data_IF_285540129813
#
_entry.id   IF_285540129813
#
_cell.length_a   1.000
_cell.length_b   1.000
_cell.length_c   1.000
_cell.angle_alpha   90.00
_cell.angle_beta   90.00
_cell.angle_gamma   90.00
#
_symmetry.space_group_name_H-M   'P 1'
#
loop_
_entity.id
_entity.type
_entity.pdbx_description
1 polymer ?
#
# COMPACT_ATOMS: atom_id res chain seq x y z
N UNK A 1 -30.30 11.29 2.54
CA UNK A 1 -30.66 11.56 3.90
C UNK A 1 -30.57 13.13 3.42
N UNK A 2 -32.11 13.43 4.30
CA UNK A 2 -32.56 15.17 3.80
C UNK A 2 -31.55 15.95 4.13
N UNK A 3 -30.91 16.70 3.50
CA UNK A 3 -29.73 17.29 4.21
C UNK A 3 -30.72 18.73 4.70
N UNK A 4 -29.62 19.40 5.54
CA UNK A 4 -30.61 20.19 6.57
C UNK A 4 -30.25 21.58 5.62
N UNK A 5 -31.55 22.41 5.78
CA UNK A 5 -31.49 23.85 5.33
C UNK A 5 -30.30 24.67 5.71
N UNK A 6 -29.70 25.34 4.58
CA UNK A 6 -29.13 26.92 5.22
C UNK A 6 -28.96 27.44 6.79
N UNK A 7 -27.79 27.32 6.94
CA UNK A 7 -27.83 28.52 8.32
C UNK A 7 -28.36 29.85 8.02
N UNK A 8 -27.97 30.10 6.98
CA UNK A 8 -28.86 31.75 6.75
C UNK A 8 -30.18 31.94 6.27
N UNK A 9 -30.71 30.67 6.17
CA UNK A 9 -32.11 30.86 5.73
C UNK A 9 -33.38 30.88 6.96
N UNK A 10 -32.53 29.96 8.20
CA UNK A 10 -32.83 29.94 9.38
C UNK A 10 -32.93 30.96 10.23
N UNK A 11 -31.39 31.60 9.69
CA UNK A 11 -31.34 32.93 10.77
C UNK A 11 -32.66 33.98 10.28
N UNK A 12 -32.73 33.74 8.97
CA UNK A 12 -33.91 35.22 8.69
C UNK A 12 -35.23 34.46 8.91
N UNK A 13 -35.36 33.55 9.43
CA UNK A 13 -36.66 32.94 9.38
C UNK A 13 -36.95 33.27 10.88
N UNK A 14 -35.68 32.70 11.74
CA UNK A 14 -35.90 33.01 13.37
C UNK A 14 -35.96 34.64 13.41
N UNK A 15 -35.39 35.62 12.83
CA UNK A 15 -35.02 36.68 13.02
C UNK A 15 -36.83 37.52 12.81
N UNK A 16 -37.27 36.88 11.65
CA UNK A 16 -38.64 37.23 11.20
C UNK A 16 -39.54 37.50 12.54
N UNK A 17 -39.74 36.17 13.06
CA UNK A 17 -40.37 35.61 14.39
C UNK A 17 -40.14 36.19 15.37
N UNK A 18 -38.70 36.91 15.82
CA UNK A 18 -38.46 37.56 16.97
C UNK A 18 -38.84 38.49 16.39
N UNK A 19 -39.32 39.47 15.18
CA UNK A 19 -39.82 40.74 14.71
C UNK A 19 -41.31 40.47 15.05
N UNK A 20 -42.17 39.81 15.49
CA UNK A 20 -43.35 39.93 15.56
C UNK A 20 -44.43 38.79 14.72
N UNK A 21 -43.45 38.67 13.63
CA UNK A 21 -44.35 37.51 12.54
C UNK A 21 -44.79 36.25 13.00
N UNK A 22 -46.11 35.77 12.62
CA UNK A 22 -46.77 34.70 13.10
C UNK A 22 -46.24 33.55 12.20
N UNK A 23 -45.62 32.34 12.53
CA UNK A 23 -45.13 31.41 12.68
C UNK A 23 -45.82 30.72 11.18
N UNK A 24 -46.92 31.30 10.63
CA UNK A 24 -47.51 30.51 9.27
C UNK A 24 -47.39 32.10 8.44
N UNK A 25 -47.35 33.14 8.75
CA UNK A 25 -46.79 33.90 7.32
C UNK A 25 -45.32 33.81 6.91
N UNK A 26 -44.99 33.75 7.98
CA UNK A 26 -43.42 33.29 8.00
C UNK A 26 -43.00 32.11 6.80
N UNK A 27 -43.55 31.30 7.58
CA UNK A 27 -43.41 29.43 6.77
C UNK A 27 -43.80 29.91 5.22
N UNK A 28 -44.78 31.38 4.77
CA UNK A 28 -45.33 30.69 4.01
C UNK A 28 -44.24 32.17 2.95
N UNK A 29 -43.89 33.06 3.01
CA UNK A 29 -42.90 33.54 2.81
C UNK A 29 -41.67 33.26 2.54
N UNK A 30 -41.13 32.29 3.17
CA UNK A 30 -40.13 31.56 3.19
C UNK A 30 -39.71 29.97 2.73
N UNK A 31 -41.47 29.71 2.39
CA UNK A 31 -41.19 28.20 1.14
C UNK A 31 -41.05 27.28 2.57
N UNK A 32 -41.06 27.22 3.90
CA UNK A 32 -40.93 26.46 4.35
C UNK A 32 -42.12 26.05 5.44
N UNK A 33 -41.98 24.72 5.81
CA UNK A 33 -42.81 24.04 6.88
C UNK A 33 -43.09 25.17 7.85
N UNK A 34 -44.49 25.16 8.31
CA UNK A 34 -44.79 25.62 10.07
C UNK A 34 -44.02 25.05 11.12
N UNK A 35 -43.65 23.87 10.94
CA UNK A 35 -43.28 22.82 12.26
C UNK A 35 -41.59 23.18 12.00
N UNK A 36 -40.92 23.87 10.55
CA UNK A 36 -39.65 23.83 10.74
C UNK A 36 -39.46 25.08 11.60
N UNK A 37 -40.04 26.52 11.16
CA UNK A 37 -40.40 27.59 11.53
C UNK A 37 -39.79 27.49 13.42
N UNK A 38 -41.49 26.93 13.80
CA UNK A 38 -41.83 26.47 15.22
C UNK A 38 -40.05 25.94 15.84
N UNK A 39 -39.89 25.28 15.03
CA UNK A 39 -38.55 23.77 15.99
C UNK A 39 -37.54 25.02 15.96
N UNK A 40 -37.18 25.86 14.97
CA UNK A 40 -35.73 26.83 14.86
C UNK A 40 -36.15 28.07 15.96
N UNK A 41 -36.95 28.79 16.27
CA UNK A 41 -37.50 29.34 16.99
C UNK A 41 -37.18 29.12 18.01
N UNK A 42 -38.08 27.43 18.37
CA UNK A 42 -37.77 26.95 19.83
C UNK A 42 -36.15 26.93 20.14
N UNK A 43 -35.43 25.94 19.14
CA UNK A 43 -34.12 25.71 19.42
C UNK A 43 -33.42 27.11 19.74
N UNK A 44 -33.58 28.45 18.96
CA UNK A 44 -32.70 29.61 19.16
C UNK A 44 -33.36 30.00 20.63
N UNK A 45 -34.22 29.93 21.02
CA UNK A 45 -34.84 30.53 22.24
C UNK A 45 -34.01 29.68 23.52
N UNK A 46 -34.08 28.20 23.36
CA UNK A 46 -33.32 27.14 24.00
C UNK A 46 -31.59 26.97 24.06
N UNK A 47 -31.04 27.64 23.16
CA UNK A 47 -29.61 27.27 22.66
C UNK A 47 -28.99 28.55 22.47
N UNK A 48 -29.80 29.75 21.87
CA UNK A 48 -29.27 30.83 20.72
C UNK A 48 -28.67 30.38 19.34
N UNK A 49 -28.83 29.54 19.22
CA UNK A 49 -28.14 29.11 18.04
C UNK A 49 -29.51 28.17 17.01
N UNK A 50 -29.27 28.73 15.72
CA UNK A 50 -30.12 28.42 14.79
C UNK A 50 -29.52 27.11 13.79
N UNK A 51 -28.40 26.63 14.03
CA UNK A 51 -27.78 25.61 13.73
C UNK A 51 -28.32 24.15 13.94
N UNK A 52 -28.45 23.14 12.97
CA UNK A 52 -28.83 21.79 13.22
C UNK A 52 -28.08 21.09 14.26
N UNK A 53 -29.34 20.74 15.02
CA UNK A 53 -29.10 19.43 15.69
C UNK A 53 -28.34 18.67 14.81
N UNK A 54 -27.43 17.92 15.82
CA UNK A 54 -26.63 16.82 15.02
C UNK A 54 -27.86 15.83 14.17
N UNK A 55 -27.85 15.70 13.32
CA UNK A 55 -28.55 14.33 12.35
C UNK A 55 -28.08 13.17 12.60
N UNK A 56 -29.48 12.17 13.23
CA UNK A 56 -28.68 10.86 13.72
C UNK A 56 -28.57 10.36 14.88
N UNK A 57 -29.27 9.45 15.36
CA UNK A 57 -29.60 8.55 16.68
C UNK A 57 -28.00 8.05 17.02
N UNK A 58 -27.81 8.14 18.52
CA UNK A 58 -26.70 7.38 19.06
C UNK A 58 -27.21 5.92 18.65
N UNK A 59 -26.36 5.23 17.57
CA UNK A 59 -26.21 3.64 17.69
C UNK A 59 -25.84 3.38 18.55
N UNK A 60 -26.20 2.16 19.44
CA UNK A 60 -25.48 1.36 20.25
C UNK A 60 -24.39 0.13 19.95
N UNK A 61 -23.56 0.89 20.18
CA UNK A 61 -21.97 -0.44 20.17
C UNK A 61 -21.92 -1.68 20.56
N UNK A 62 -22.97 -2.35 19.92
CA UNK A 62 -23.57 -3.92 20.15
C UNK A 62 -22.01 -4.47 20.75
N UNK A 63 -21.15 -4.07 20.05
CA UNK A 63 -19.89 -5.22 20.64
C UNK A 63 -18.72 -4.85 21.17
N UNK A 64 -19.08 -3.97 22.38
CA UNK A 64 -18.35 -3.01 22.95
C UNK A 64 -18.16 -3.63 24.07
N UNK A 65 -19.05 -4.16 24.72
CA UNK A 65 -19.10 -5.04 25.96
C UNK A 65 -18.86 -6.17 26.02
N UNK A 66 -18.12 -6.88 24.55
CA UNK A 66 -17.79 -7.74 23.67
C UNK A 66 -16.03 -7.91 23.69
N UNK A 67 -15.56 -6.69 23.77
CA UNK A 67 -14.03 -6.14 23.59
C UNK A 67 -13.01 -7.33 24.04
N UNK A 68 -12.86 -7.69 25.21
CA UNK A 68 -12.10 -8.82 25.74
C UNK A 68 -12.13 -9.98 25.12
N UNK A 69 -13.36 -10.46 24.77
CA UNK A 69 -13.48 -11.58 24.08
C UNK A 69 -12.91 -11.16 22.33
N UNK A 70 -13.46 -10.14 21.57
CA UNK A 70 -12.83 -10.39 20.44
C UNK A 70 -11.38 -10.06 20.17
N UNK A 71 -10.81 -9.42 21.09
CA UNK A 71 -9.44 -9.00 21.10
C UNK A 71 -8.50 -10.14 21.09
N UNK A 72 -8.99 -11.23 22.55
CA UNK A 72 -8.64 -12.29 22.38
C UNK A 72 -8.54 -13.59 21.82
N UNK A 73 -9.78 -13.61 21.30
CA UNK A 73 -10.15 -14.24 20.53
C UNK A 73 -8.80 -14.40 18.69
N UNK A 74 -9.17 -12.74 18.54
CA UNK A 74 -8.03 -12.49 17.13
C UNK A 74 -6.73 -12.72 17.59
N UNK A 75 -6.09 -12.68 18.94
CA UNK A 75 -4.51 -13.41 19.53
C UNK A 75 -4.61 -14.56 19.30
N UNK A 76 -5.42 -15.46 19.87
CA UNK A 76 -5.55 -16.99 19.56
C UNK A 76 -5.63 -16.92 18.24
N UNK A 77 -6.33 -16.78 17.23
CA UNK A 77 -6.34 -16.95 16.13
C UNK A 77 -6.15 -15.99 15.07
N UNK A 78 -5.42 -15.66 14.61
CA UNK A 78 -4.91 -14.77 14.08
C UNK A 78 -5.35 -14.37 12.16
N UNK A 79 -5.87 -15.68 11.49
CA UNK A 79 -6.01 -15.90 10.36
C UNK A 79 -7.89 -16.32 10.31
N UNK A 80 -8.58 -15.47 11.78
CA UNK A 80 -9.45 -15.59 12.12
C UNK A 80 -10.65 -14.90 10.56
N UNK A 81 -11.49 -14.88 9.76
CA UNK A 81 -11.90 -14.54 9.46
C UNK A 81 -12.95 -13.30 9.59
N UNK A 82 -13.55 -12.31 8.89
CA UNK A 82 -14.70 -11.35 9.77
C UNK A 82 -15.79 -12.11 9.52
N UNK A 83 -16.23 -13.21 8.88
CA UNK A 83 -17.41 -14.52 9.00
C UNK A 83 -17.32 -15.01 9.99
N UNK A 84 -16.04 -16.01 10.14
CA UNK A 84 -15.62 -16.71 10.95
C UNK A 84 -15.87 -15.69 12.48
N UNK A 85 -15.13 -14.81 12.70
CA UNK A 85 -15.88 -14.31 13.74
C UNK A 85 -17.39 -13.86 14.12
N UNK A 86 -18.06 -13.00 13.57
CA UNK A 86 -19.26 -13.05 13.58
C UNK A 86 -20.14 -14.64 13.85
N UNK A 87 -19.56 -15.38 13.18
CA UNK A 87 -20.05 -16.65 13.21
C UNK A 87 -19.92 -17.01 14.98
N UNK A 88 -18.86 -17.09 15.51
CA UNK A 88 -18.83 -16.96 16.81
C UNK A 88 -19.50 -15.98 17.96
N UNK A 89 -19.28 -14.79 17.53
CA UNK A 89 -20.51 -14.27 17.94
C UNK A 89 -21.62 -14.70 17.91
N UNK A 90 -22.28 -14.81 16.67
CA UNK A 90 -24.00 -15.42 16.91
C UNK A 90 -23.70 -16.86 17.76
N UNK A 91 -22.52 -18.04 17.76
CA UNK A 91 -23.16 -18.88 18.64
C UNK A 91 -22.96 -18.81 20.33
N UNK A 92 -22.35 -17.31 20.59
CA UNK A 92 -22.78 -16.14 21.59
C UNK A 92 -23.80 -15.54 21.96
N UNK A 93 -25.40 -16.07 21.25
CA UNK A 93 -26.51 -14.81 21.23
C UNK A 93 -25.77 -13.52 20.35
N UNK A 94 -24.91 -13.15 19.87
CA UNK A 94 -24.23 -11.71 19.47
C UNK A 94 -24.37 -11.89 18.21
N UNK A 95 -26.22 -11.16 17.70
CA UNK A 95 -25.98 -11.28 16.90
C UNK A 95 -25.60 -10.03 15.78
N UNK A 96 -24.64 -9.92 14.83
CA UNK A 96 -24.31 -8.47 14.11
C UNK A 96 -23.81 -8.51 12.57
N UNK A 97 -23.80 -7.71 12.31
CA UNK A 97 -23.66 -7.55 10.47
C UNK A 97 -22.18 -7.75 10.61
N UNK A 98 -21.82 -8.41 9.29
CA UNK A 98 -20.49 -8.19 8.74
C UNK A 98 -19.72 -7.32 8.80
N UNK A 99 -19.74 -5.88 8.42
CA UNK A 99 -19.74 -4.57 8.41
C UNK A 99 -19.50 -3.96 10.14
N UNK A 100 -20.41 -4.33 11.35
CA UNK A 100 -20.22 -4.14 12.72
C UNK A 100 -19.40 -4.62 12.98
N UNK A 101 -18.75 -6.00 12.53
CA UNK A 101 -17.52 -6.73 12.82
C UNK A 101 -16.37 -6.11 12.80
N UNK A 102 -16.00 -5.34 11.32
CA UNK A 102 -15.17 -4.82 10.24
C UNK A 102 -14.85 -3.52 11.45
N UNK A 103 -16.14 -2.67 11.31
CA UNK A 103 -16.00 -0.79 11.66
C UNK A 103 -15.39 -1.62 13.39
N UNK A 104 -15.63 -2.19 14.05
CA UNK A 104 -14.99 -2.73 15.49
C UNK A 104 -13.56 -2.94 15.37
N UNK A 105 -13.41 -4.13 14.48
CA UNK A 105 -11.69 -4.44 14.66
C UNK A 105 -11.03 -2.88 14.07
N UNK A 106 -11.65 -2.30 12.94
CA UNK A 106 -10.86 -1.31 12.32
C UNK A 106 -10.73 -0.28 13.64
N UNK A 107 -11.42 0.13 14.40
CA UNK A 107 -11.35 1.09 15.91
C UNK A 107 -10.31 0.56 16.82
N UNK A 108 -10.24 -0.72 16.90
CA UNK A 108 -9.19 -1.22 17.45
C UNK A 108 -8.09 -1.42 16.89
N UNK A 109 -7.62 -0.68 16.10
CA UNK A 109 -6.43 -0.48 15.34
C UNK A 109 -6.19 -1.58 14.43
N UNK A 110 -6.60 -3.30 14.45
CA UNK A 110 -6.52 -4.04 13.50
C UNK A 110 -6.89 -4.40 12.19
N UNK A 111 -6.13 -4.60 11.47
CA UNK A 111 -6.12 -4.85 10.31
C UNK A 111 -5.98 -6.08 9.98
N UNK A 112 -6.22 -6.98 8.41
CA UNK A 112 -6.05 -8.26 7.89
C UNK A 112 -4.73 -7.52 7.22
N UNK A 113 -3.85 -8.36 7.52
CA UNK A 113 -2.46 -8.45 6.67
C UNK A 113 -1.88 -9.56 6.34
N UNK A 114 -1.29 -9.34 5.36
CA UNK A 114 -0.49 -10.86 4.67
C UNK A 114 0.46 -10.98 5.46
N UNK A 115 0.24 -12.55 5.95
CA UNK A 115 0.67 -12.94 7.21
C UNK A 115 1.71 -14.66 6.02
N UNK A 116 1.85 -14.35 5.18
CA UNK A 116 2.96 -16.05 4.46
C UNK A 116 4.70 -15.18 4.58
N UNK A 117 5.49 -15.49 5.23
CA UNK A 117 6.72 -15.28 5.29
C UNK A 117 6.86 -16.68 5.09
N UNK A 118 8.25 -16.77 4.41
CA UNK A 118 9.38 -18.00 4.07
C UNK A 118 8.99 -18.92 5.48
N UNK A 119 9.02 -19.81 5.66
CA UNK A 119 8.97 -20.82 6.76
C UNK A 119 10.41 -20.66 7.32
N UNK A 120 11.36 -20.73 6.38
CA UNK A 120 12.90 -21.06 6.84
C UNK A 120 12.93 -19.54 7.48
N UNK A 121 12.37 -17.99 7.36
CA UNK A 121 13.05 -17.08 8.20
C UNK A 121 12.67 -17.27 9.67
N UNK A 122 11.52 -18.39 10.13
CA UNK A 122 11.30 -18.70 11.76
C UNK A 122 12.88 -19.58 12.27
N UNK A 123 13.55 -20.20 11.19
CA UNK A 123 14.87 -20.85 11.66
C UNK A 123 15.73 -19.65 12.37
N UNK A 124 16.16 -20.39 13.75
CA UNK A 124 17.18 -19.79 14.38
C UNK A 124 18.08 -18.66 14.01
N UNK A 125 19.35 -19.47 12.95
CA UNK A 125 20.44 -19.11 12.66
C UNK A 125 19.60 -17.73 11.88
N UNK A 126 18.73 -18.04 10.59
CA UNK A 126 18.37 -17.00 10.16
C UNK A 126 17.50 -15.40 10.96
N UNK A 127 16.57 -15.81 11.44
CA UNK A 127 16.08 -14.75 12.26
C UNK A 127 17.10 -14.18 13.28
N UNK A 128 17.86 -14.57 13.57
CA UNK A 128 19.50 -13.90 14.24
C UNK A 128 19.91 -13.47 12.94
N UNK A 129 20.45 -13.61 12.20
CA UNK A 129 21.06 -12.89 11.26
C UNK A 129 20.11 -11.47 10.58
N UNK A 130 18.58 -11.70 10.19
CA UNK A 130 17.96 -10.54 10.01
C UNK A 130 17.47 -9.49 11.07
N UNK A 131 17.59 -10.14 12.35
CA UNK A 131 17.42 -9.00 13.58
C UNK A 131 19.07 -8.25 13.34
N UNK A 132 20.23 -8.54 13.43
CA UNK A 132 21.39 -8.43 13.39
C UNK A 132 21.62 -7.41 12.19
N UNK A 133 20.69 -7.26 10.75
CA UNK A 133 20.94 -6.62 9.56
C UNK A 133 19.69 -5.56 10.30
N UNK A 134 18.81 -5.77 10.90
CA UNK A 134 17.76 -4.56 11.10
C UNK A 134 18.18 -3.44 11.82
N UNK A 135 19.37 -4.12 12.90
CA UNK A 135 19.70 -2.82 13.75
C UNK A 135 20.68 -2.41 12.85
N UNK A 136 22.03 -3.16 12.22
CA UNK A 136 22.99 -2.44 11.45
C UNK A 136 22.44 -1.55 10.33
N UNK A 137 21.33 -1.72 9.75
CA UNK A 137 20.58 -1.07 8.42
C UNK A 137 20.21 0.27 8.77
N UNK A 138 20.24 0.27 9.97
CA UNK A 138 19.90 2.56 10.61
C UNK A 138 20.48 3.02 10.95
N UNK A 139 22.41 2.41 10.87
CA UNK A 139 23.40 3.34 10.58
C UNK A 139 24.15 3.72 9.40
N UNK A 140 23.51 2.79 8.30
CA UNK A 140 23.91 2.97 7.04
C UNK A 140 23.54 4.51 6.10
N UNK A 141 24.46 4.67 5.58
CA UNK A 141 24.05 5.87 4.50
C UNK A 141 23.22 5.39 3.18
N UNK A 142 22.16 5.75 3.51
CA UNK A 142 21.08 5.55 2.67
C UNK A 142 21.44 6.30 1.11
N UNK A 143 22.49 6.92 1.12
CA UNK A 143 22.92 7.40 -0.12
C UNK A 143 24.50 6.97 -0.84
N UNK A 144 24.60 5.90 -0.37
CA UNK A 144 25.86 4.88 -0.55
C UNK A 144 25.21 3.77 -0.95
N UNK A 145 23.82 3.59 -0.68
CA UNK A 145 23.50 2.14 -0.71
C UNK A 145 22.91 1.82 -2.36
N UNK A 146 23.40 0.70 -2.98
CA UNK A 146 22.67 0.40 -4.14
C UNK A 146 22.15 -1.26 -4.36
N UNK A 147 20.86 -1.10 -4.51
CA UNK A 147 20.08 -2.50 -4.24
C UNK A 147 20.34 -3.16 -5.97
N UNK A 148 20.24 -4.22 -5.87
CA UNK A 148 20.72 -5.39 -7.05
C UNK A 148 19.45 -6.10 -7.20
N UNK A 149 18.61 -6.29 -7.93
CA UNK A 149 18.01 -7.66 -8.47
C UNK A 149 17.46 -7.79 -9.55
N UNK A 150 16.84 -8.76 -9.96
CA UNK A 150 16.21 -9.29 -11.09
C UNK A 150 14.74 -9.57 -10.62
N UNK A 151 13.99 -9.56 -11.99
CA UNK A 151 12.58 -9.70 -11.79
C UNK A 151 12.27 -10.36 -13.13
N UNK A 152 11.19 -11.29 -12.95
CA UNK A 152 10.83 -11.45 -14.27
C UNK A 152 9.29 -10.78 -14.77
N UNK A 153 9.69 -10.51 -16.41
CA UNK A 153 8.12 -9.72 -17.08
C UNK A 153 7.89 -11.21 -18.27
N UNK A 154 6.73 -11.12 -18.78
CA UNK A 154 5.98 -11.83 -19.74
C UNK A 154 5.11 -10.88 -20.42
N UNK A 155 5.12 -11.67 -21.66
CA UNK A 155 4.22 -10.89 -22.71
C UNK A 155 2.95 -11.23 -22.78
N UNK A 156 2.58 -11.91 -21.83
CA UNK A 156 1.33 -12.32 -21.31
C UNK A 156 0.38 -12.22 -20.18
N UNK A 157 1.29 -10.74 -19.84
CA UNK A 157 0.90 -9.93 -18.84
C UNK A 157 -0.61 -8.97 -18.98
N UNK A 158 -1.75 -9.38 -18.52
CA UNK A 158 -2.87 -8.52 -18.17
C UNK A 158 -3.18 -8.14 -16.85
N UNK A 159 -4.50 -7.16 -17.01
CA UNK A 159 -4.68 -6.88 -16.04
C UNK A 159 -5.70 -7.94 -15.06
N UNK A 160 -5.74 -8.49 -13.18
CA UNK A 160 -6.28 -9.39 -12.68
C UNK A 160 -7.01 -8.47 -11.83
N UNK A 161 -7.37 -7.75 -11.59
CA UNK A 161 -8.41 -7.36 -11.40
C UNK A 161 -9.10 -5.81 -12.35
N UNK A 162 -10.55 -5.83 -11.86
CA UNK A 162 -10.95 -4.54 -12.17
C UNK A 162 -12.16 -4.31 -11.47
N UNK A 163 -13.31 -3.13 -12.15
CA UNK A 163 -14.52 -2.94 -11.25
C UNK A 163 -15.75 -3.90 -12.05
N UNK A 164 -16.72 -4.52 -11.36
CA UNK A 164 -17.95 -4.96 -12.00
C UNK A 164 -18.91 -5.12 -11.04
N UNK A 165 -19.74 -4.95 -11.38
CA UNK A 165 -21.64 -5.62 -10.61
C UNK A 165 -21.23 -6.39 -9.47
N UNK A 166 -21.97 -6.31 -8.58
CA UNK A 166 -21.46 -7.03 -7.40
C UNK A 166 -22.56 -7.93 -7.42
N UNK A 167 -21.82 -9.16 -7.06
CA UNK A 167 -22.40 -10.75 -7.53
C UNK A 167 -21.79 -11.58 -8.78
N UNK A 168 -21.37 -10.50 -9.71
CA UNK A 168 -20.99 -10.77 -11.27
C UNK A 168 -19.53 -11.28 -11.19
N UNK A 169 -19.46 -12.25 -11.71
CA UNK A 169 -17.91 -12.65 -11.96
C UNK A 169 -17.42 -11.21 -13.47
N UNK A 170 -16.46 -10.89 -13.02
CA UNK A 170 -15.64 -9.80 -14.08
C UNK A 170 -14.90 -10.74 -14.73
N UNK A 171 -15.15 -11.26 -16.46
CA UNK A 171 -14.17 -11.61 -17.57
C UNK A 171 -13.14 -10.97 -17.89
N UNK A 172 -12.14 -10.91 -17.89
CA UNK A 172 -10.68 -10.54 -18.57
C UNK A 172 -10.12 -11.87 -19.35
N UNK A 173 -9.47 -11.10 -20.31
CA UNK A 173 -9.02 -12.17 -21.72
C UNK A 173 -7.40 -11.79 -21.30
N UNK A 174 -6.67 -13.09 -21.14
CA UNK A 174 -5.19 -12.87 -21.54
C UNK A 174 -5.07 -13.80 -22.43
N UNK A 175 -3.95 -13.41 -23.38
CA UNK A 175 -2.98 -14.51 -24.60
C UNK A 175 -2.81 -15.80 -23.89
N UNK A 176 -3.65 -16.52 -24.33
CA UNK A 176 -3.37 -18.01 -24.05
C UNK A 176 -2.31 -18.40 -25.32
N UNK A 177 -0.98 -19.07 -25.01
CA UNK A 177 -0.53 -19.67 -26.18
C UNK A 177 1.29 -19.40 -25.75
N UNK A 178 2.04 -19.76 -26.69
CA UNK A 178 3.39 -19.45 -26.45
C UNK A 178 3.60 -17.95 -25.99
N UNK A 179 3.84 -17.78 -24.51
CA UNK A 179 4.50 -16.05 -24.32
C UNK A 179 6.21 -16.48 -24.37
N UNK A 180 6.67 -15.04 -24.26
CA UNK A 180 8.31 -15.28 -23.66
C UNK A 180 8.42 -14.49 -22.07
N UNK A 181 9.29 -14.94 -21.61
CA UNK A 181 9.70 -14.68 -20.42
C UNK A 181 11.19 -13.52 -20.32
N UNK A 182 10.43 -12.29 -19.88
CA UNK A 182 12.34 -11.66 -20.17
C UNK A 182 12.57 -11.54 -18.74
N UNK A 183 14.03 -11.30 -18.13
CA UNK A 183 14.44 -10.96 -16.90
C UNK A 183 15.05 -9.48 -17.01
N UNK A 184 14.14 -8.82 -16.10
CA UNK A 184 14.63 -7.44 -16.08
C UNK A 184 15.69 -6.88 -14.55
N UNK A 185 16.60 -6.68 -15.11
CA UNK A 185 17.82 -6.04 -13.92
C UNK A 185 17.76 -4.72 -13.21
N UNK A 186 17.91 -4.26 -12.34
CA UNK A 186 18.56 -3.24 -12.22
C UNK A 186 18.67 -2.56 -10.70
N UNK A 187 19.41 -1.30 -10.46
CA UNK A 187 19.87 -1.30 -9.30
C UNK A 187 19.30 0.08 -8.49
N UNK A 188 18.47 0.47 -7.54
CA UNK A 188 18.27 0.88 -7.02
C UNK A 188 18.94 1.64 -6.07
N UNK A 189 19.26 2.88 -6.06
CA UNK A 189 19.34 4.12 -5.07
C UNK A 189 18.64 4.59 -4.20
N UNK A 190 19.10 5.69 -4.00
CA UNK A 190 18.08 6.45 -3.26
C UNK A 190 17.51 7.66 -4.01
N UNK A 191 17.97 7.78 -4.70
CA UNK A 191 17.50 8.95 -6.02
C UNK A 191 16.71 8.18 -7.25
N UNK A 192 17.49 7.47 -7.56
CA UNK A 192 16.97 6.84 -8.76
C UNK A 192 16.93 5.31 -8.88
N UNK A 193 16.25 4.83 -9.98
CA UNK A 193 17.04 3.33 -10.42
C UNK A 193 17.81 3.16 -11.84
N UNK A 194 19.15 2.89 -11.88
CA UNK A 194 20.04 3.10 -12.37
C UNK A 194 20.23 1.33 -13.19
N UNK A 195 21.01 1.42 -14.34
CA UNK A 195 21.62 0.24 -15.17
C UNK A 195 20.63 -0.63 -15.07
N UNK A 196 19.45 -0.03 -16.20
CA UNK A 196 18.19 -1.02 -16.36
C UNK A 196 18.36 -2.05 -17.44
N UNK A 197 18.46 -3.06 -17.42
CA UNK A 197 18.66 -3.69 -18.48
C UNK A 197 17.44 -5.12 -19.18
N UNK A 198 17.23 -5.44 -19.76
CA UNK A 198 16.15 -6.52 -19.92
C UNK A 198 17.18 -7.78 -21.47
N UNK A 199 16.94 -8.70 -20.54
CA UNK A 199 17.53 -9.70 -21.32
C UNK A 199 16.42 -10.98 -21.49
N UNK A 200 16.37 -11.33 -22.97
CA UNK A 200 15.11 -12.28 -23.41
C UNK A 200 15.49 -13.45 -22.86
N UNK A 201 14.95 -14.13 -22.52
CA UNK A 201 14.66 -15.39 -21.25
C UNK A 201 15.42 -15.54 -19.77
N UNK A 202 16.12 -16.51 -18.96
CA UNK A 202 16.92 -16.32 -17.69
C UNK A 202 17.82 -16.02 -18.38
N UNK A 203 18.27 -15.12 -16.80
CA UNK A 203 19.98 -14.97 -16.78
C UNK A 203 20.58 -16.20 -15.88
N UNK A 204 22.18 -15.76 -16.85
CA UNK A 204 23.14 -16.67 -16.13
C UNK A 204 23.68 -16.34 -15.89
N UNK A 205 25.02 -16.69 -15.20
CA UNK A 205 26.40 -15.78 -14.56
C UNK A 205 27.32 -15.22 -15.57
N UNK A 206 27.42 -15.54 -16.68
CA UNK A 206 27.77 -14.76 -17.87
C UNK A 206 27.25 -13.59 -18.04
N UNK A 207 25.62 -13.82 -18.34
CA UNK A 207 25.19 -12.37 -18.58
C UNK A 207 24.95 -11.63 -17.21
N UNK A 208 24.76 -11.95 -15.98
CA UNK A 208 25.11 -11.02 -15.09
C UNK A 208 26.35 -10.53 -15.07
N UNK A 209 27.19 -11.33 -14.76
CA UNK A 209 28.57 -10.75 -15.06
C UNK A 209 28.75 -9.34 -16.33
N UNK A 210 28.33 -9.64 -17.31
CA UNK A 210 28.68 -8.77 -18.06
C UNK A 210 27.72 -7.16 -18.27
N UNK A 211 26.27 -7.71 -17.75
CA UNK A 211 25.82 -6.04 -16.84
C UNK A 211 26.74 -5.92 -15.87
N UNK A 212 27.06 -6.41 -14.66
CA UNK A 212 28.13 -5.43 -14.07
C UNK A 212 28.68 -4.96 -14.62
N UNK A 213 30.05 -5.58 -15.58
CA UNK A 213 30.68 -4.78 -15.86
C UNK A 213 30.11 -3.60 -16.94
N UNK A 214 29.07 -3.39 -17.59
CA UNK A 214 29.09 -2.63 -18.49
C UNK A 214 27.72 -2.50 -18.21
N UNK A 215 26.96 -1.90 -17.32
CA UNK A 215 25.25 -1.04 -17.07
C UNK A 215 26.10 -0.89 -15.29
N UNK A 216 26.63 -1.75 -14.83
CA UNK A 216 26.38 -1.45 -13.43
C UNK A 216 27.69 -0.70 -12.96
N UNK A 217 28.79 -1.60 -13.60
CA UNK A 217 29.76 -0.65 -13.02
C UNK A 217 29.99 0.33 -13.10
N UNK A 218 29.81 1.39 -14.53
CA UNK A 218 29.68 2.67 -14.42
C UNK A 218 29.00 3.53 -13.97
N UNK A 219 28.17 3.15 -13.00
CA UNK A 219 27.03 3.65 -12.31
C UNK A 219 27.59 3.85 -10.37
N UNK A 220 28.92 3.10 -10.45
CA UNK A 220 29.33 3.07 -9.04
C UNK A 220 30.13 4.36 -8.92
N UNK A 221 29.97 4.38 -7.46
CA UNK A 221 30.80 5.37 -6.98
C UNK A 221 31.79 4.67 -5.75
N UNK A 222 33.30 5.41 -5.64
CA UNK A 222 34.10 5.12 -4.58
C UNK A 222 33.24 5.12 -3.20
N UNK A 223 33.64 4.21 -2.21
CA UNK A 223 32.71 3.95 -1.57
C UNK A 223 30.94 3.47 -1.08
N UNK A 224 30.28 3.38 -2.51
CA UNK A 224 29.20 2.94 -2.43
C UNK A 224 29.06 1.37 -1.83
N UNK A 225 28.35 0.95 -1.16
CA UNK A 225 27.85 -0.70 -0.64
C UNK A 225 26.17 -1.39 -1.64
N UNK A 226 27.12 -1.81 -2.76
CA UNK A 226 26.13 -2.82 -3.34
C UNK A 226 25.32 -4.00 -2.61
N UNK A 227 24.22 -4.16 -2.23
CA UNK A 227 23.37 -5.01 -1.51
C UNK A 227 22.83 -5.72 -2.79
N UNK A 228 22.95 -7.11 -2.53
CA UNK A 228 22.41 -8.19 -3.17
C UNK A 228 21.62 -9.30 -2.61
N UNK A 229 20.77 -10.04 -3.11
CA UNK A 229 20.15 -11.16 -2.05
C UNK A 229 21.09 -12.31 -2.34
N UNK A 230 20.92 -13.60 -1.31
CA UNK A 230 21.72 -14.70 -1.03
C UNK A 230 21.58 -15.89 -2.15
N UNK A 231 21.12 -15.36 -3.32
CA UNK A 231 21.02 -16.37 -4.78
C UNK A 231 22.63 -16.74 -4.89
N UNK A 232 22.84 -17.68 -5.71
CA UNK A 232 23.45 -19.02 -5.50
C UNK A 232 24.72 -17.85 -6.87
N UNK A 233 23.72 -17.77 -7.93
CA UNK A 233 24.28 -17.21 -9.23
C UNK A 233 25.18 -15.66 -8.88
N UNK A 234 23.99 -15.11 -8.06
CA UNK A 234 25.36 -13.67 -7.51
C UNK A 234 26.66 -13.59 -6.84
N UNK A 235 27.22 -14.55 -6.01
CA UNK A 235 28.17 -15.43 -5.51
C UNK A 235 29.36 -15.57 -5.95
N UNK A 236 29.31 -14.96 -7.91
CA UNK A 236 30.56 -15.01 -8.91
C UNK A 236 31.55 -14.08 -7.71
N UNK A 237 33.02 -14.72 -7.91
CA UNK A 237 34.15 -14.14 -7.65
C UNK A 237 34.65 -12.85 -8.33
N UNK A 238 34.13 -13.30 -10.07
CA UNK A 238 34.49 -12.21 -11.08
C UNK A 238 33.68 -10.96 -10.98
N UNK A 239 31.94 -11.29 -10.36
CA UNK A 239 31.12 -10.28 -9.87
C UNK A 239 31.99 -8.97 -8.93
N UNK A 240 31.93 -9.71 -7.97
CA UNK A 240 32.65 -9.23 -6.63
C UNK A 240 34.31 -8.28 -6.73
N UNK A 241 35.04 -8.65 -7.75
CA UNK A 241 36.05 -8.33 -8.02
C UNK A 241 36.32 -6.97 -8.78
N UNK A 242 34.52 -7.06 -9.76
CA UNK A 242 34.52 -6.09 -10.66
C UNK A 242 33.27 -4.85 -9.54
N UNK A 243 32.79 -5.09 -9.06
CA UNK A 243 32.74 -3.94 -7.73
C UNK A 243 33.76 -3.72 -7.01
N UNK A 244 35.04 -4.01 -6.16
CA UNK A 244 35.85 -3.87 -5.43
C UNK A 244 36.45 -3.00 -6.49
N UNK A 245 36.96 -3.61 -7.69
CA UNK A 245 37.66 -2.23 -9.04
C UNK A 245 36.84 -1.35 -8.53
N UNK A 246 35.88 -1.19 -8.91
CA UNK A 246 34.64 0.11 -9.05
C UNK A 246 35.21 1.32 -7.64
N UNK A 247 35.96 0.54 -6.55
CA UNK A 247 36.05 1.05 -5.22
C UNK A 247 34.60 0.76 -4.29
N UNK A 248 33.72 -0.26 -4.68
CA UNK A 248 32.58 -0.05 -3.64
C UNK A 248 32.89 -1.15 -3.06
N UNK A 249 31.59 -1.97 -2.30
CA UNK A 249 31.69 -2.88 -1.11
C UNK A 249 30.92 -3.90 -1.68
N UNK A 250 30.59 -5.03 -1.40
CA UNK A 250 29.44 -5.70 -1.88
C UNK A 250 29.18 -6.58 -0.77
N UNK A 251 27.62 -6.22 -0.39
CA UNK A 251 27.33 -7.32 0.73
C UNK A 251 26.11 -8.18 0.40
N UNK A 252 25.62 -9.05 1.00
CA UNK A 252 24.72 -9.83 0.66
C UNK A 252 23.17 -9.83 1.85
N UNK A 253 22.21 -9.57 1.77
CA UNK A 253 21.12 -9.52 2.44
C UNK A 253 20.93 -11.23 3.28
N UNK A 254 20.33 -11.18 4.37
CA UNK A 254 20.28 -12.27 5.12
C UNK A 254 19.29 -13.25 4.16
N UNK A 255 19.15 -14.26 4.21
CA UNK A 255 18.32 -15.63 3.50
C UNK A 255 17.37 -15.23 3.68
N UNK A 256 16.10 -15.75 2.70
CA UNK A 256 14.68 -14.86 2.47
C UNK A 256 14.21 -13.69 3.27
N UNK A 257 15.36 -12.80 2.68
CA UNK A 257 14.42 -11.14 3.17
C UNK A 257 14.16 -10.05 1.80
N UNK A 258 13.67 -10.78 0.99
CA UNK A 258 12.70 -9.78 0.01
C UNK A 258 11.94 -8.10 1.00
N UNK A 259 11.74 -8.08 2.12
CA UNK A 259 11.15 -7.32 3.12
C UNK A 259 12.37 -6.58 3.26
N UNK A 260 13.34 -6.65 3.05
CA UNK A 260 14.77 -5.83 3.25
C UNK A 260 15.48 -5.49 2.32
N UNK A 261 14.64 -5.81 1.00
CA UNK A 261 15.54 -5.54 -0.43
C UNK A 261 14.16 -3.87 -0.84
N UNK A 262 14.43 -3.18 -0.97
CA UNK A 262 13.69 -2.04 -1.02
C UNK A 262 13.26 -2.01 -3.09
N UNK A 263 14.07 -2.88 -3.62
CA UNK A 263 14.06 -2.77 -4.87
C UNK A 263 13.31 -3.59 -5.61
N UNK A 264 12.24 -4.48 -4.69
CA UNK A 264 11.53 -5.80 -4.58
C UNK A 264 10.17 -4.42 -5.19
N UNK A 265 9.80 -3.19 -4.22
CA UNK A 265 8.90 -2.18 -4.41
C UNK A 265 8.81 -1.54 -5.86
N UNK A 266 10.33 -1.36 -6.19
CA UNK A 266 10.18 -0.93 -7.64
C UNK A 266 9.94 -1.77 -8.63
N UNK A 267 10.32 -3.22 -8.61
CA UNK A 267 9.74 -4.01 -9.48
C UNK A 267 8.21 -4.37 -9.66
N UNK A 268 7.68 -4.32 -7.80
CA UNK A 268 5.92 -4.55 -7.98
C UNK A 268 5.43 -3.10 -8.79
N UNK A 269 5.75 -2.01 -8.39
CA UNK A 269 5.61 -0.89 -9.44
C UNK A 269 5.74 -0.93 -10.98
N UNK A 270 6.68 -0.98 -11.31
CA UNK A 270 7.04 -1.68 -13.01
C UNK A 270 6.01 -2.81 -13.13
N UNK A 271 5.80 -3.93 -12.69
CA UNK A 271 4.67 -5.09 -12.73
C UNK A 271 3.47 -4.79 -12.97
N UNK A 272 3.13 -3.73 -11.80
CA UNK A 272 1.67 -3.23 -12.16
C UNK A 272 1.21 -2.09 -13.33
N UNK A 273 2.07 -1.68 -13.74
CA UNK A 273 1.85 -0.94 -15.34
C UNK A 273 2.41 -1.51 -16.11
N UNK A 274 2.78 -2.49 -16.39
CA UNK A 274 3.27 -3.89 -17.60
C UNK A 274 1.87 -4.27 -17.75
N UNK A 275 0.98 -4.78 -16.25
CA UNK A 275 -0.25 -5.89 -16.87
C UNK A 275 -1.35 -4.91 -17.51
N UNK A 276 -1.62 -3.65 -17.44
CA UNK A 276 -2.68 -2.72 -18.50
C UNK A 276 -1.95 -2.14 -19.66
N UNK A 277 -0.81 -2.04 -19.97
CA UNK A 277 -0.18 -1.67 -21.58
C UNK A 277 -0.19 -3.33 -22.22
N UNK A 278 -0.34 -4.81 -21.45
CA UNK A 278 -0.37 -5.81 -22.05
C UNK A 278 0.49 -6.11 -23.78
N UNK A 279 1.75 -5.62 -23.57
CA UNK A 279 2.51 -5.19 -24.51
C UNK A 279 2.71 -7.11 -24.19
N UNK A 280 2.74 -7.40 -25.82
CA UNK A 280 2.87 -8.88 -26.58
C UNK A 280 3.84 -9.14 -27.57
N UNK A 281 4.32 -8.69 -28.02
CA UNK A 281 5.96 -8.59 -28.15
C UNK A 281 6.91 -8.59 -27.53
N UNK A 282 8.03 -9.25 -27.43
CA UNK A 282 9.69 -8.78 -26.70
C UNK A 282 10.22 -7.33 -27.14
N UNK A 283 10.20 -6.65 -27.57
CA UNK A 283 10.22 -5.17 -28.32
C UNK A 283 9.87 -4.54 -27.61
N UNK A 284 8.44 -4.76 -27.48
CA UNK A 284 7.14 -3.65 -26.92
C UNK A 284 7.32 -3.87 -25.34
N UNK A 285 7.72 -5.00 -25.37
CA UNK A 285 7.76 -5.18 -23.65
C UNK A 285 8.97 -4.33 -22.89
N UNK A 286 9.89 -4.46 -23.46
CA UNK A 286 11.11 -3.85 -23.51
C UNK A 286 11.47 -2.52 -23.24
N UNK A 287 10.94 -1.80 -24.40
CA UNK A 287 10.86 -0.60 -24.45
C UNK A 287 9.33 0.18 -23.78
N UNK A 288 8.86 -0.34 -22.92
CA UNK A 288 7.94 0.11 -22.43
C UNK A 288 8.07 0.15 -20.64
N UNK A 289 9.15 -1.17 -20.40
CA UNK A 289 9.91 -1.19 -19.23
C UNK A 289 10.98 -0.02 -19.20
N UNK A 290 11.61 0.46 -20.32
CA UNK A 290 12.15 1.36 -20.25
C UNK A 290 11.65 2.96 -19.87
N UNK A 291 10.31 2.95 -20.65
CA UNK A 291 9.36 4.12 -20.19
C UNK A 291 8.72 4.18 -18.72
N UNK A 292 8.64 2.93 -18.24
CA UNK A 292 8.44 2.90 -16.88
C UNK A 292 9.72 3.40 -15.91
N UNK A 293 10.55 2.32 -16.11
CA UNK A 293 11.64 2.81 -15.17
C UNK A 293 12.00 4.64 -14.72
N UNK A 294 11.56 5.19 -16.01
CA UNK A 294 11.85 7.00 -16.47
C UNK A 294 10.68 7.41 -15.09
N UNK A 295 9.84 6.62 -15.00
CA UNK A 295 8.17 7.47 -14.16
C UNK A 295 8.84 6.98 -12.77
N UNK A 296 9.87 6.40 -12.34
CA UNK A 296 10.22 6.23 -10.98
C UNK A 296 11.13 7.54 -10.19
N UNK A 297 10.31 8.53 -9.64
CA UNK A 297 10.85 9.65 -9.11
C UNK A 297 11.93 9.31 -7.72
N UNK A 298 12.66 10.33 -7.87
CA UNK A 298 13.63 10.02 -6.93
C UNK A 298 12.91 9.81 -5.04
N UNK A 299 11.70 10.94 -5.44
CA UNK A 299 10.99 10.56 -3.75
C UNK A 299 10.63 9.33 -3.24
N UNK A 300 10.06 8.81 -4.97
CA UNK A 300 9.74 7.25 -4.08
C UNK A 300 10.84 6.28 -4.03
N UNK A 301 12.14 6.75 -4.88
CA UNK A 301 13.43 5.77 -4.46
C UNK A 301 13.76 6.08 -3.11
N UNK A 302 13.48 7.04 -2.45
CA UNK A 302 13.89 7.41 -1.06
C UNK A 302 13.05 6.66 0.02
N UNK A 303 11.37 6.76 -0.65
CA UNK A 303 10.94 5.83 0.12
C UNK A 303 10.17 4.35 0.24
N UNK A 304 11.10 3.99 -1.17
CA UNK A 304 11.52 2.33 -1.05
C UNK A 304 12.06 2.14 0.26
N UNK A 305 13.35 3.11 0.10
CA UNK A 305 14.62 2.42 1.05
C UNK A 305 13.79 2.82 2.32
N UNK A 306 13.20 3.78 3.14
CA UNK A 306 12.21 4.28 3.82
C UNK A 306 11.67 3.12 4.91
N UNK A 307 10.71 2.37 3.79
CA UNK A 307 10.19 1.44 3.92
C UNK A 307 10.86 -0.02 4.10
N UNK A 308 11.83 -0.30 3.60
CA UNK A 308 12.73 -1.06 3.69
C UNK A 308 13.33 -1.01 5.38
N UNK A 309 13.12 -0.09 5.56
CA UNK A 309 14.00 0.02 7.04
C UNK A 309 15.41 0.98 7.38
N UNK A 310 15.74 1.25 5.56
CA UNK A 310 17.24 2.23 5.60
C UNK A 310 16.49 3.96 5.98
N UNK A 311 17.81 4.32 6.83
CA UNK A 311 17.57 5.84 6.94
C UNK A 311 17.20 6.61 5.95
N UNK A 312 16.55 7.60 5.81
CA UNK A 312 16.68 8.79 4.93
C UNK A 312 17.63 9.52 5.09
N UNK A 313 18.30 10.01 3.96
CA UNK A 313 19.08 11.51 4.33
C UNK A 313 18.33 12.48 4.88
N UNK A 314 18.45 12.48 5.92
CA UNK A 314 18.31 13.73 6.67
C UNK A 314 18.68 15.12 5.99
N UNK A 315 17.79 15.97 4.83
CA UNK A 315 18.42 16.49 4.22
C UNK A 315 18.41 17.76 5.55
#
# INVERSE_FOLDING_TARGET
MARALSNDLRERVVAAVLAGETSRSVAARFGVAVSSVVKWSQRHRMTGSVAPAKVGGYRRRVLEPHRAFIVERISQNPQLTLHGLKGELAARGIVVSHNAVWQFLRREGLRFKKTMFALEQARADIARRRRRWRIWQKGLDAGRLVFIDETWIKTNMAPIRGWGPKGKRLKGFAPHGHWRTLTFLGALRVDTLTAPCVFNGPINGLCFRAWGEQQLVPTLRPGDIVVMDNLGSHKSAAVRDLIRAAGARLWFLPPYSPDLNPIEQAFAKIKHWMRPAQKRSVEETWRHVGTLVDTISPAECANYLANAGYASIKT
#
